data_IF_028786823350
#
_entry.id   IF_028786823350
#
_cell.length_a   1.000
_cell.length_b   1.000
_cell.length_c   1.000
_cell.angle_alpha   90.00
_cell.angle_beta   90.00
_cell.angle_gamma   90.00
#
_symmetry.space_group_name_H-M   'P 1'
#
loop_
_entity.id
_entity.type
_entity.pdbx_description
1 polymer ?
#
# COMPACT_ATOMS: atom_id res chain seq x y z
N UNK A 1 2.09 -16.70 -81.20
CA UNK A 1 1.70 -14.73 -81.53
C UNK A 1 0.47 -14.60 -80.59
N UNK A 2 0.70 -13.51 -80.77
CA UNK A 2 -0.59 -12.20 -79.96
C UNK A 2 -1.48 -12.76 -78.66
N UNK A 3 -0.94 -12.81 -77.13
CA UNK A 3 -1.57 -11.63 -76.74
C UNK A 3 -2.88 -10.80 -76.79
N UNK A 4 -3.78 -10.80 -75.84
CA UNK A 4 -3.85 -9.73 -74.63
C UNK A 4 -4.84 -10.29 -73.62
N UNK A 5 -4.56 -9.53 -72.93
CA UNK A 5 -5.61 -8.93 -72.05
C UNK A 5 -6.63 -9.85 -71.43
N UNK A 6 -6.63 -9.78 -69.86
CA UNK A 6 -7.28 -8.87 -68.74
C UNK A 6 -7.04 -9.93 -67.09
N UNK A 7 -6.29 -9.05 -66.23
CA UNK A 7 -6.68 -8.54 -64.92
C UNK A 7 -5.75 -8.07 -64.57
N UNK A 8 -5.73 -6.76 -64.16
CA UNK A 8 -4.61 -5.57 -62.90
C UNK A 8 -5.62 -5.47 -62.05
N UNK A 9 -5.38 -6.41 -61.06
CA UNK A 9 -5.80 -5.75 -59.21
C UNK A 9 -4.52 -5.06 -59.05
N UNK A 10 -4.99 -3.58 -58.82
CA UNK A 10 -4.49 -2.67 -57.85
C UNK A 10 -4.18 -2.82 -56.87
N UNK A 11 -2.71 -3.28 -56.37
CA UNK A 11 -2.26 -3.90 -55.17
C UNK A 11 -1.28 -2.14 -54.71
N UNK A 12 -2.04 -1.21 -53.94
CA UNK A 12 -1.82 0.24 -53.03
C UNK A 12 -0.81 -0.15 -52.36
N UNK A 13 0.61 0.46 -52.09
CA UNK A 13 1.05 0.29 -51.22
C UNK A 13 0.92 0.78 -49.85
N UNK A 14 0.39 0.45 -48.96
CA UNK A 14 -0.07 1.19 -47.52
C UNK A 14 0.91 2.15 -46.88
N UNK A 15 -0.08 3.61 -46.69
CA UNK A 15 0.70 4.25 -46.38
C UNK A 15 1.03 4.23 -44.86
N UNK A 16 2.89 4.37 -44.42
CA UNK A 16 3.04 4.54 -43.28
C UNK A 16 2.66 5.98 -42.78
N UNK A 17 1.41 5.64 -41.81
CA UNK A 17 1.15 6.72 -40.90
C UNK A 17 2.24 7.00 -39.61
N UNK A 18 3.03 7.68 -40.20
CA UNK A 18 3.98 8.37 -39.05
C UNK A 18 2.82 8.96 -37.84
N UNK A 19 2.82 8.10 -36.13
CA UNK A 19 2.06 8.37 -35.63
C UNK A 19 3.13 9.38 -34.81
N UNK A 20 2.85 11.07 -34.89
CA UNK A 20 3.36 11.93 -34.32
C UNK A 20 3.17 11.28 -32.48
N UNK A 21 3.86 11.46 -31.70
CA UNK A 21 4.19 11.26 -30.31
C UNK A 21 3.26 12.93 -29.71
N UNK A 22 2.58 12.88 -29.22
CA UNK A 22 1.65 13.83 -28.65
C UNK A 22 2.43 13.88 -27.18
N UNK A 23 2.84 14.93 -26.80
CA UNK A 23 3.86 15.21 -25.35
C UNK A 23 3.16 15.34 -24.83
N UNK A 24 2.72 14.42 -23.48
CA UNK A 24 2.06 14.72 -22.17
C UNK A 24 2.58 15.70 -21.00
N UNK A 25 2.09 16.93 -21.42
CA UNK A 25 2.41 18.16 -20.67
C UNK A 25 1.81 17.57 -19.06
N UNK A 26 3.03 17.98 -17.87
CA UNK A 26 2.69 17.50 -16.65
C UNK A 26 0.81 18.43 -16.18
N UNK A 27 0.21 17.60 -15.78
CA UNK A 27 -1.02 18.02 -15.03
C UNK A 27 -0.61 18.53 -13.51
N UNK A 28 -0.61 20.30 -13.66
CA UNK A 28 -0.63 20.68 -12.19
C UNK A 28 -1.96 20.26 -10.80
N UNK A 29 -1.19 18.88 -10.17
CA UNK A 29 -1.74 19.03 -8.96
C UNK A 29 -1.50 19.93 -7.42
N UNK A 30 -2.49 20.82 -7.57
CA UNK A 30 -2.45 22.31 -7.00
C UNK A 30 -2.90 21.64 -5.44
N UNK A 31 -2.00 22.55 -4.41
CA UNK A 31 -2.15 21.86 -3.40
C UNK A 31 -2.98 22.74 -2.78
N UNK A 32 -4.17 22.15 -2.69
CA UNK A 32 -5.67 22.37 -2.06
C UNK A 32 -6.66 21.43 -1.49
N UNK A 33 -6.15 20.38 -2.16
CA UNK A 33 -6.85 18.83 -1.95
C UNK A 33 -6.49 18.22 -0.51
N UNK A 34 -5.46 18.60 0.02
CA UNK A 34 -4.88 18.11 1.41
C UNK A 34 -5.45 18.72 2.24
N UNK A 35 -6.33 19.99 2.56
CA UNK A 35 -6.49 20.14 3.71
C UNK A 35 -8.08 20.43 3.86
N UNK A 36 -9.01 19.68 2.62
CA UNK A 36 -10.40 19.22 2.77
C UNK A 36 -10.10 18.04 3.29
N UNK A 37 -9.34 16.80 3.40
CA UNK A 37 -9.29 15.60 4.18
C UNK A 37 -9.44 15.34 5.84
N UNK A 38 -8.66 16.45 6.12
CA UNK A 38 -8.69 16.77 7.40
C UNK A 38 -9.45 16.64 7.99
N UNK A 39 -10.26 18.14 7.73
CA UNK A 39 -11.38 18.91 8.07
C UNK A 39 -12.93 18.11 8.19
N UNK A 40 -12.77 16.68 7.57
CA UNK A 40 -13.56 15.96 7.72
C UNK A 40 -13.64 15.21 9.25
N UNK A 41 -12.39 15.20 9.77
CA UNK A 41 -11.88 14.32 11.26
C UNK A 41 -12.25 15.59 12.32
N UNK A 42 -12.50 16.47 12.20
CA UNK A 42 -12.49 17.73 13.52
C UNK A 42 -13.29 18.33 13.53
N UNK A 43 -14.23 17.66 14.32
CA UNK A 43 -15.77 17.99 15.05
C UNK A 43 -15.71 17.76 16.18
N UNK A 44 -14.80 19.02 17.19
CA UNK A 44 -15.08 18.91 18.52
C UNK A 44 -14.01 20.33 19.17
N UNK A 45 -14.62 20.84 19.75
CA UNK A 45 -13.84 22.43 20.10
C UNK A 45 -12.75 22.46 20.78
N UNK A 46 -11.81 23.41 20.80
CA UNK A 46 -11.49 24.62 22.16
C UNK A 46 -10.39 25.41 21.64
N UNK A 47 -10.44 26.69 20.36
CA UNK A 47 -9.60 27.51 21.04
C UNK A 47 -7.90 27.98 21.01
N UNK A 48 -7.63 29.07 20.28
CA UNK A 48 -6.66 29.97 20.61
C UNK A 48 -4.92 29.34 19.90
N UNK A 49 -4.36 30.28 19.16
CA UNK A 49 -3.71 30.69 18.46
C UNK A 49 -3.80 31.65 17.50
N UNK A 50 -3.43 33.03 17.40
CA UNK A 50 -3.46 34.41 16.40
C UNK A 50 -2.51 33.65 15.51
N UNK A 51 -2.22 34.42 14.32
CA UNK A 51 -1.37 33.72 13.27
C UNK A 51 0.02 35.26 13.80
N UNK A 52 1.30 35.07 13.52
CA UNK A 52 2.03 36.25 13.11
C UNK A 52 2.48 36.51 11.83
N UNK A 53 2.96 37.70 11.63
CA UNK A 53 3.43 37.59 10.44
C UNK A 53 4.93 38.05 9.78
N UNK A 54 5.34 37.33 8.72
CA UNK A 54 6.76 37.67 8.47
C UNK A 54 6.64 36.76 7.11
N UNK A 55 6.56 37.05 6.05
CA UNK A 55 6.85 36.63 4.66
C UNK A 55 8.26 36.46 4.85
N UNK A 56 8.83 35.26 4.29
CA UNK A 56 9.87 35.43 3.53
C UNK A 56 10.43 34.39 3.64
N UNK A 57 11.19 33.26 2.89
CA UNK A 57 12.17 32.79 3.01
C UNK A 57 12.47 31.14 1.84
N UNK A 58 13.01 31.57 0.84
CA UNK A 58 13.52 31.01 -0.66
C UNK A 58 13.65 29.59 -0.19
N UNK A 59 13.42 28.54 -1.06
CA UNK A 59 13.62 27.38 -0.61
C UNK A 59 14.32 26.92 -2.37
N UNK A 60 15.36 26.85 -2.14
CA UNK A 60 16.07 26.04 -3.37
C UNK A 60 15.90 24.49 -2.96
N UNK A 61 15.36 23.85 -3.89
CA UNK A 61 15.17 21.98 -3.77
C UNK A 61 16.79 21.39 -4.74
N UNK A 62 17.38 22.00 -3.07
CA UNK A 62 18.87 21.14 -3.21
C UNK A 62 18.14 19.10 -3.03
N UNK A 63 18.10 18.72 -4.19
CA UNK A 63 17.55 17.33 -3.96
C UNK A 63 19.02 16.35 -3.29
N UNK A 64 19.12 16.48 -1.96
CA UNK A 64 20.03 16.17 -1.35
C UNK A 64 19.21 14.07 -1.00
N UNK A 65 20.20 13.60 -1.22
CA UNK A 65 19.86 11.99 -0.65
C UNK A 65 19.38 11.99 0.63
N UNK A 66 18.62 11.48 1.24
CA UNK A 66 18.51 11.44 3.16
C UNK A 66 18.96 9.96 3.64
N UNK A 67 19.48 10.87 4.26
CA UNK A 67 20.72 9.47 5.25
C UNK A 67 19.79 9.04 6.53
N UNK A 68 18.62 9.33 5.88
CA UNK A 68 17.29 8.31 7.17
C UNK A 68 17.28 7.31 7.44
N UNK A 69 18.25 6.62 6.62
CA UNK A 69 18.05 5.28 7.38
C UNK A 69 19.66 4.82 8.43
N UNK A 70 20.28 5.86 8.43
CA UNK A 70 21.43 5.70 9.25
C UNK A 70 21.25 6.06 11.12
N UNK A 71 20.29 6.57 11.43
CA UNK A 71 19.93 7.34 12.26
C UNK A 71 19.18 5.80 13.72
N UNK A 72 18.85 5.05 12.92
CA UNK A 72 18.66 3.75 13.26
C UNK A 72 19.92 2.84 14.03
N UNK A 73 20.78 3.40 13.06
CA UNK A 73 22.27 2.25 13.13
C UNK A 73 22.52 2.66 14.78
N UNK A 74 22.48 4.40 14.73
CA UNK A 74 23.36 5.07 15.52
C UNK A 74 23.06 4.79 17.53
N UNK A 75 21.24 4.30 17.35
CA UNK A 75 21.23 4.20 18.68
C UNK A 75 21.48 2.59 19.13
N UNK A 76 22.10 2.23 18.45
CA UNK A 76 22.26 0.20 18.96
C UNK A 76 23.75 0.62 19.68
N UNK A 77 24.81 1.63 20.03
CA UNK A 77 25.95 1.41 20.04
C UNK A 77 25.75 1.23 22.32
N UNK A 78 24.79 1.69 22.29
CA UNK A 78 25.21 1.88 23.95
C UNK A 78 24.28 1.08 25.10
N UNK A 79 24.01 0.03 25.18
CA UNK A 79 23.23 -1.24 26.01
C UNK A 79 23.90 -2.50 26.23
N UNK A 80 25.47 -2.12 26.88
CA UNK A 80 25.93 -2.83 27.71
C UNK A 80 25.57 -4.85 28.01
N UNK A 81 25.95 -5.83 27.76
CA UNK A 81 26.63 -6.51 28.75
C UNK A 81 25.65 -7.35 29.14
N UNK A 82 25.00 -8.87 28.95
CA UNK A 82 25.22 -9.69 29.40
C UNK A 82 25.32 -11.13 28.46
N UNK A 83 26.20 -11.86 28.55
CA UNK A 83 26.35 -12.90 27.49
C UNK A 83 25.90 -14.35 27.55
N UNK A 84 24.17 -14.76 27.09
CA UNK A 84 23.50 -15.40 27.00
C UNK A 84 22.32 -14.98 25.64
N UNK A 85 21.56 -13.73 26.19
CA UNK A 85 20.59 -13.56 24.89
C UNK A 85 20.92 -12.60 23.83
N UNK A 86 22.48 -12.19 23.46
CA UNK A 86 22.27 -11.91 22.16
C UNK A 86 22.04 -12.60 21.26
N UNK A 87 22.89 -13.87 20.80
CA UNK A 87 22.92 -14.21 19.84
C UNK A 87 21.45 -14.41 19.03
N UNK A 88 20.00 -14.70 20.23
CA UNK A 88 18.95 -14.58 19.73
C UNK A 88 18.11 -13.46 19.51
N UNK A 89 18.28 -12.53 20.42
CA UNK A 89 18.42 -10.52 19.29
C UNK A 89 19.52 -10.54 18.11
N UNK A 90 20.23 -11.07 18.05
CA UNK A 90 20.69 -10.89 16.66
C UNK A 90 20.16 -11.41 15.71
N UNK A 91 19.89 -12.56 15.48
CA UNK A 91 19.05 -12.95 14.66
C UNK A 91 17.51 -12.19 14.46
N UNK A 92 17.03 -12.24 15.63
CA UNK A 92 15.62 -11.93 15.25
C UNK A 92 15.61 -10.37 14.71
N UNK A 93 16.77 -9.76 14.83
CA UNK A 93 16.88 -8.05 14.23
C UNK A 93 17.07 -8.68 13.13
N UNK A 94 18.55 -9.49 12.64
CA UNK A 94 18.90 -9.84 11.31
C UNK A 94 16.91 -10.26 10.14
N UNK A 95 16.53 -11.32 10.95
CA UNK A 95 15.15 -11.52 10.79
C UNK A 95 13.91 -10.10 9.96
N UNK A 96 14.00 -9.18 11.00
CA UNK A 96 13.66 -8.01 10.39
C UNK A 96 14.12 -7.68 10.03
N UNK A 97 14.96 -7.00 9.25
CA UNK A 97 15.88 -6.46 8.66
C UNK A 97 15.57 -6.79 7.36
N UNK A 98 15.90 -8.31 6.85
CA UNK A 98 15.32 -9.30 5.75
C UNK A 98 13.68 -8.48 5.64
N UNK A 99 13.03 -9.07 6.41
CA UNK A 99 11.42 -8.88 6.31
C UNK A 99 11.37 -7.18 5.58
N UNK A 100 11.84 -6.34 6.48
CA UNK A 100 11.37 -4.74 6.16
C UNK A 100 12.15 -4.97 4.68
N UNK A 101 13.42 -5.22 4.45
CA UNK A 101 13.98 -5.00 2.97
C UNK A 101 12.53 -5.99 1.67
N UNK A 102 12.17 -7.24 2.09
CA UNK A 102 11.58 -8.17 1.23
C UNK A 102 10.22 -6.99 0.97
N UNK A 103 10.00 -6.23 2.10
CA UNK A 103 8.39 -5.18 2.17
C UNK A 103 8.70 -4.26 1.46
N UNK A 104 9.64 -3.37 0.82
CA UNK A 104 10.41 -2.55 0.19
C UNK A 104 10.82 -2.95 -1.26
N UNK A 105 11.02 -4.19 -1.34
CA UNK A 105 11.33 -4.62 -3.11
C UNK A 105 9.82 -4.71 -3.32
N UNK A 106 8.59 -5.12 -2.76
CA UNK A 106 7.37 -5.25 -3.32
C UNK A 106 6.44 -4.19 -3.49
N UNK A 107 6.39 -3.90 -5.15
CA UNK A 107 5.57 -2.71 -5.40
C UNK A 107 4.30 -3.00 -4.66
N UNK A 108 3.64 -3.77 -4.32
CA UNK A 108 2.19 -3.64 -3.84
C UNK A 108 2.12 -3.05 -2.36
N UNK A 109 3.38 -2.54 -1.90
CA UNK A 109 3.56 -2.01 -0.43
C UNK A 109 3.29 -0.52 -0.81
N UNK A 110 3.57 0.26 -2.02
CA UNK A 110 3.50 1.05 -2.53
C UNK A 110 2.34 1.64 -2.65
N UNK A 111 1.46 0.53 -3.45
CA UNK A 111 -0.18 0.94 -3.58
C UNK A 111 -1.17 0.64 -2.52
N UNK A 112 -0.40 -0.27 -1.43
CA UNK A 112 -1.69 -0.34 -0.16
C UNK A 112 -0.86 0.91 0.69
N UNK A 113 0.10 1.58 0.31
CA UNK A 113 0.47 3.06 0.99
C UNK A 113 0.00 4.09 0.96
N UNK A 114 -0.25 3.94 -0.62
CA UNK A 114 -1.15 5.12 -1.46
C UNK A 114 -2.77 4.88 -0.90
N UNK A 115 -3.21 3.76 -1.17
CA UNK A 115 -4.56 3.75 -0.81
C UNK A 115 -5.12 3.87 0.62
N UNK A 116 -4.18 3.34 1.45
CA UNK A 116 -4.65 4.19 2.64
C UNK A 116 -4.68 5.67 3.38
N UNK A 117 -3.55 6.37 2.11
CA UNK A 117 -3.08 7.77 2.57
C UNK A 117 -3.91 8.29 1.88
N UNK A 118 -4.73 7.93 0.97
CA UNK A 118 -5.79 8.80 0.35
C UNK A 118 -6.96 8.59 0.60
N UNK A 119 -7.29 7.10 0.87
CA UNK A 119 -8.95 6.75 0.70
C UNK A 119 -9.42 6.44 2.32
N UNK A 120 -8.24 6.16 3.17
CA UNK A 120 -8.46 5.30 4.94
C UNK A 120 -9.92 6.31 5.13
N UNK A 121 -9.98 7.71 5.38
CA UNK A 121 -10.97 8.16 5.48
C UNK A 121 -12.33 8.12 5.20
N UNK A 122 -12.59 7.39 3.85
CA UNK A 122 -13.79 7.30 3.35
C UNK A 122 -14.36 5.95 4.07
N UNK A 123 -13.04 5.07 4.05
CA UNK A 123 -13.83 3.65 4.68
C UNK A 123 -13.95 3.70 6.81
N UNK A 124 -13.69 4.98 7.86
CA UNK A 124 -13.92 5.40 8.29
C UNK A 124 -12.44 4.88 9.18
N UNK A 125 -11.22 4.63 8.48
CA UNK A 125 -10.05 4.01 8.79
C UNK A 125 -9.13 5.81 9.51
N UNK A 126 -8.55 5.40 10.97
CA UNK A 126 -7.89 6.82 10.68
C UNK A 126 -6.61 6.90 9.49
N UNK A 127 -6.01 7.61 8.95
CA UNK A 127 -4.90 8.04 7.98
C UNK A 127 -3.85 6.58 8.41
N UNK A 128 -3.13 6.38 7.73
CA UNK A 128 -1.82 5.31 7.93
C UNK A 128 -1.09 5.88 7.17
N UNK A 129 0.17 6.17 7.94
CA UNK A 129 1.63 6.79 7.36
C UNK A 129 1.98 5.33 7.11
N UNK A 130 3.51 5.71 6.35
CA UNK A 130 4.01 5.12 5.67
C UNK A 130 4.82 3.87 7.00
N UNK A 131 5.47 4.38 7.99
CA UNK A 131 6.30 3.75 8.78
C UNK A 131 4.92 3.22 9.63
N UNK A 132 3.63 3.65 9.92
CA UNK A 132 2.80 2.78 10.78
C UNK A 132 2.35 1.47 10.06
N UNK A 133 2.63 1.70 8.53
CA UNK A 133 1.89 -0.17 7.95
C UNK A 133 3.33 -0.91 7.76
N UNK A 134 4.13 -0.28 7.57
CA UNK A 134 5.25 -0.95 8.01
C UNK A 134 5.54 -1.83 8.78
N UNK A 135 5.64 -1.28 10.30
CA UNK A 135 5.16 -2.14 11.76
C UNK A 135 4.35 -2.85 11.40
N UNK A 136 3.46 -2.27 11.33
CA UNK A 136 2.06 -3.71 11.32
C UNK A 136 2.22 -4.91 10.79
N UNK A 137 3.08 -4.73 9.31
CA UNK A 137 3.35 -5.68 8.39
C UNK A 137 4.96 -6.48 8.88
N UNK A 138 5.55 -6.28 9.88
CA UNK A 138 7.19 -6.37 10.65
C UNK A 138 6.74 -6.60 11.83
N UNK A 139 6.33 -6.66 12.63
CA UNK A 139 6.21 -6.55 14.31
C UNK A 139 5.70 -7.97 14.48
N UNK A 140 5.57 -8.89 13.97
CA UNK A 140 4.96 -10.11 14.13
C UNK A 140 6.35 -10.69 14.26
N UNK A 141 7.38 -10.29 13.27
CA UNK A 141 8.87 -10.84 14.01
C UNK A 141 9.40 -10.94 15.19
N UNK A 142 9.15 -9.35 15.74
CA UNK A 142 9.29 -9.14 17.07
C UNK A 142 8.50 -10.01 18.28
N UNK A 143 7.05 -9.89 17.63
CA UNK A 143 6.25 -10.34 19.12
C UNK A 143 5.84 -11.63 18.86
N UNK A 144 6.13 -12.20 17.60
CA UNK A 144 5.52 -13.52 17.39
C UNK A 144 4.01 -13.53 17.22
N UNK A 145 3.26 -12.91 17.57
CA UNK A 145 1.96 -12.96 17.44
C UNK A 145 1.29 -11.41 15.74
N UNK A 146 0.37 -11.49 15.44
CA UNK A 146 -0.04 -10.76 14.35
C UNK A 146 -0.88 -9.22 15.11
N UNK A 147 -0.11 -8.31 14.85
CA UNK A 147 -0.65 -6.86 15.49
C UNK A 147 -2.41 -6.85 15.15
N UNK A 148 -3.30 -5.77 16.48
CA UNK A 148 -4.13 -6.08 16.74
C UNK A 148 -5.08 -5.21 15.50
N UNK A 149 -4.12 -3.70 15.49
CA UNK A 149 -4.65 -2.71 14.20
C UNK A 149 -4.34 -3.47 13.32
N UNK A 150 -3.51 -4.26 12.88
CA UNK A 150 -3.83 -4.96 11.23
C UNK A 150 -4.65 -5.84 11.10
N UNK A 151 -5.01 -6.62 12.24
CA UNK A 151 -6.17 -7.35 12.31
C UNK A 151 -7.82 -6.80 12.15
N UNK A 152 -7.86 -5.66 13.03
CA UNK A 152 -9.07 -4.58 12.53
C UNK A 152 -8.93 -4.05 11.22
N UNK A 153 -7.83 -3.69 10.22
CA UNK A 153 -7.56 -3.16 9.49
C UNK A 153 -8.15 -4.46 8.47
N UNK A 154 -7.68 -5.69 8.44
CA UNK A 154 -8.50 -6.57 7.35
C UNK A 154 -10.02 -6.57 7.89
N UNK A 155 -10.74 -7.26 9.20
CA UNK A 155 -11.81 -6.86 9.43
C UNK A 155 -12.87 -5.66 8.85
N UNK A 156 -12.42 -4.40 8.59
CA UNK A 156 -12.68 -3.70 8.37
C UNK A 156 -12.98 -3.20 6.67
N UNK A 157 -11.85 -3.70 6.34
CA UNK A 157 -12.03 -3.85 4.54
C UNK A 157 -12.71 -5.51 4.30
N UNK A 158 -12.46 -6.46 5.01
CA UNK A 158 -13.84 -6.91 4.89
C UNK A 158 -14.94 -7.11 5.14
N UNK A 159 -15.51 -6.26 6.04
CA UNK A 159 -17.05 -5.60 6.15
C UNK A 159 -17.45 -4.78 5.54
N UNK A 160 -16.64 -4.47 4.63
CA UNK A 160 -16.89 -3.46 3.48
C UNK A 160 -17.10 -3.81 2.20
N UNK A 161 -16.67 -5.24 2.19
CA UNK A 161 -16.94 -6.12 0.76
C UNK A 161 -18.03 -7.50 1.19
N UNK A 162 -18.69 -7.23 1.90
CA UNK A 162 -20.11 -7.74 2.47
C UNK A 162 -19.85 -9.34 3.31
N UNK A 163 -18.48 -9.51 4.18
CA UNK A 163 -18.13 -10.12 5.10
C UNK A 163 -18.28 -9.95 6.73
N UNK A 164 -20.05 -9.46 6.77
CA UNK A 164 -20.90 -8.29 7.53
C UNK A 164 -19.72 -9.51 8.96
N UNK A 165 -20.00 -10.42 9.16
CA UNK A 165 -20.00 -11.40 10.69
C UNK A 165 -18.53 -11.47 10.74
N UNK A 166 -17.42 -10.96 10.24
CA UNK A 166 -16.17 -10.57 10.48
C UNK A 166 -15.91 -10.13 11.49
N UNK A 167 -15.62 -11.06 12.25
CA UNK A 167 -14.53 -10.35 14.18
C UNK A 167 -13.54 -11.11 14.41
N UNK A 168 -12.83 -10.37 15.58
CA UNK A 168 -11.47 -10.83 15.61
C UNK A 168 -11.62 -12.44 15.85
N UNK A 169 -12.28 -13.00 16.72
CA UNK A 169 -12.38 -14.08 17.00
C UNK A 169 -12.52 -15.30 16.05
N UNK A 170 -11.77 -15.57 15.56
CA UNK A 170 -11.60 -16.47 14.26
C UNK A 170 -11.53 -15.43 12.70
N UNK A 171 -11.15 -14.27 12.77
CA UNK A 171 -11.08 -13.30 12.09
C UNK A 171 -10.00 -14.10 10.60
N UNK A 172 -9.37 -14.83 11.00
CA UNK A 172 -8.71 -15.48 9.69
C UNK A 172 -9.03 -16.63 9.08
N UNK A 173 -10.31 -17.08 9.29
CA UNK A 173 -11.23 -18.20 8.72
C UNK A 173 -12.12 -16.93 7.56
N UNK A 174 -12.36 -15.90 7.65
CA UNK A 174 -12.93 -15.12 6.94
C UNK A 174 -11.82 -14.70 5.79
N UNK A 175 -10.59 -14.36 6.07
CA UNK A 175 -9.37 -14.00 5.66
C UNK A 175 -9.32 -15.27 4.70
N UNK A 176 -9.30 -16.64 4.90
CA UNK A 176 -9.03 -17.62 3.91
C UNK A 176 -10.58 -17.67 2.99
N UNK A 177 -12.04 -17.50 3.82
CA UNK A 177 -12.73 -17.29 2.48
C UNK A 177 -12.69 -16.45 1.99
N UNK A 178 -12.02 -15.06 1.90
CA UNK A 178 -12.02 -14.37 0.99
C UNK A 178 -11.03 -14.52 -0.55
N UNK A 179 -9.76 -15.05 0.09
CA UNK A 179 -8.98 -15.84 -0.67
C UNK A 179 -9.13 -16.36 -1.72
N UNK A 180 -10.47 -17.63 -0.95
CA UNK A 180 -10.81 -18.85 -1.71
C UNK A 180 -11.79 -18.25 -2.76
N UNK A 181 -12.22 -16.99 -2.77
CA UNK A 181 -13.43 -16.65 -3.91
C UNK A 181 -12.72 -15.53 -5.15
N UNK A 182 -11.64 -15.56 -4.42
CA UNK A 182 -10.07 -14.41 -5.42
C UNK A 182 -9.27 -15.30 -6.08
N UNK A 183 -9.55 -15.27 -7.19
CA UNK A 183 -8.76 -16.42 -7.98
C UNK A 183 -7.35 -16.01 -7.83
N UNK A 184 -7.26 -14.54 -7.96
CA UNK A 184 -5.57 -14.03 -8.17
C UNK A 184 -5.11 -14.08 -6.39
N UNK A 185 -5.81 -15.04 -5.53
CA UNK A 185 -5.16 -15.20 -3.97
C UNK A 185 -4.32 -16.86 -4.49
N UNK A 186 -5.15 -17.53 -5.59
CA UNK A 186 -5.17 -19.25 -5.13
C UNK A 186 -3.61 -19.66 -4.36
N UNK A 187 -2.58 -18.96 -4.46
CA UNK A 187 -1.28 -18.87 -3.97
C UNK A 187 -0.96 -18.77 -2.41
N UNK A 188 -1.94 -17.40 -1.67
CA UNK A 188 -1.51 -16.77 -0.98
C UNK A 188 -3.22 -17.51 0.01
N UNK A 189 -4.02 -18.34 -0.47
CA UNK A 189 -5.01 -18.70 0.09
C UNK A 189 -4.63 -20.38 0.40
N UNK A 190 -3.15 -21.19 0.00
CA UNK A 190 -2.96 -22.11 0.10
C UNK A 190 -1.88 -21.91 1.42
N UNK A 191 -1.12 -20.74 1.36
CA UNK A 191 -0.06 -20.32 2.09
C UNK A 191 -0.72 -20.15 3.40
N UNK A 192 -1.74 -19.43 3.24
CA UNK A 192 -2.14 -19.38 4.94
C UNK A 192 -3.01 -20.31 6.06
N UNK A 193 -3.94 -21.53 4.66
CA UNK A 193 -4.39 -22.19 4.99
C UNK A 193 -3.56 -23.65 5.36
N UNK A 194 -2.35 -23.45 5.13
CA UNK A 194 -1.10 -24.57 5.32
C UNK A 194 -0.27 -24.20 6.71
N UNK A 195 -0.29 -23.21 6.75
CA UNK A 195 0.80 -22.44 7.82
C UNK A 195 -0.16 -20.91 8.83
N UNK A 196 -0.78 -20.92 8.62
CA UNK A 196 -1.78 -19.53 9.24
C UNK A 196 -0.62 -18.37 8.90
N UNK A 197 -1.39 -17.86 8.86
CA UNK A 197 -1.75 -15.82 8.87
C UNK A 197 -0.30 -15.85 9.31
N UNK A 198 -0.10 -15.60 10.36
CA UNK A 198 1.28 -15.34 11.38
C UNK A 198 2.62 -16.00 10.52
N UNK A 199 2.62 -16.96 10.41
CA UNK A 199 3.73 -17.69 9.64
C UNK A 199 3.98 -17.31 8.19
N UNK A 200 2.60 -17.11 7.54
CA UNK A 200 2.87 -16.63 5.99
C UNK A 200 4.03 -15.73 5.17
N UNK A 201 4.40 -15.68 4.08
CA UNK A 201 5.41 -14.78 3.88
C UNK A 201 4.80 -13.20 3.67
N UNK A 202 5.85 -12.01 3.66
CA UNK A 202 5.32 -10.80 3.80
C UNK A 202 4.53 -10.75 2.39
N UNK A 203 4.90 -11.20 1.49
CA UNK A 203 4.43 -10.77 -0.01
C UNK A 203 2.83 -11.78 0.12
N UNK A 204 2.99 -12.81 0.61
CA UNK A 204 1.19 -13.04 0.86
C UNK A 204 0.43 -12.64 1.58
N UNK A 205 1.55 -11.65 2.64
CA UNK A 205 0.39 -11.07 3.32
C UNK A 205 0.18 -9.44 2.72
N UNK A 206 0.86 -8.64 1.88
CA UNK A 206 1.16 -7.95 0.99
C UNK A 206 0.04 -8.27 -0.27
N UNK A 207 0.08 -9.19 -0.72
CA UNK A 207 -0.90 -9.76 -2.29
C UNK A 207 -2.82 -9.40 -1.66
N UNK A 208 -2.71 -10.16 -0.42
CA UNK A 208 -3.87 -10.34 0.36
C UNK A 208 -4.74 -9.03 0.43
N UNK A 209 -4.01 -8.33 1.22
CA UNK A 209 -4.17 -6.46 2.01
C UNK A 209 -4.14 -5.95 0.47
N UNK A 210 -3.42 -5.81 -0.55
CA UNK A 210 -3.48 -4.92 -1.81
C UNK A 210 -4.82 -5.41 -2.77
N UNK A 211 -5.30 -6.85 -2.70
CA UNK A 211 -6.47 -6.80 -3.32
C UNK A 211 -7.82 -6.66 -2.76
N UNK A 212 -7.63 -6.68 -1.01
CA UNK A 212 -8.70 -6.20 -0.31
C UNK A 212 -9.09 -4.52 -0.38
N UNK A 213 -7.55 -3.53 -0.80
CA UNK A 213 -7.70 -2.43 -1.16
C UNK A 213 -8.39 -1.96 -2.46
N UNK A 214 -8.41 -2.92 -3.75
CA UNK A 214 -8.56 -3.21 -4.87
C UNK A 214 -9.72 -3.10 -4.68
N UNK A 215 -10.35 -4.29 -4.35
CA UNK A 215 -12.09 -4.74 -4.19
C UNK A 215 -12.57 -3.65 -3.61
N UNK A 216 -12.24 -2.63 -3.01
CA UNK A 216 -12.89 -1.03 -2.16
C UNK A 216 -13.68 -0.65 -3.30
N UNK A 217 -12.86 -0.25 -4.66
CA UNK A 217 -13.50 0.43 -5.95
C UNK A 217 -14.34 -0.32 -6.51
N UNK A 218 -14.28 -1.96 -6.64
CA UNK A 218 -15.56 -2.48 -7.24
C UNK A 218 -16.97 -3.20 -6.75
N UNK A 219 -16.64 -3.51 -5.25
CA UNK A 219 -17.92 -4.24 -4.77
C UNK A 219 -17.94 -3.33 -3.47
N UNK A 220 -17.48 -1.88 -3.10
CA UNK A 220 -17.94 -1.33 -1.75
C UNK A 220 -18.91 0.25 -2.39
N UNK A 221 -19.88 -0.06 -2.91
CA UNK A 221 -20.98 0.93 -3.75
C UNK A 221 -20.86 2.08 -2.61
N UNK A 222 -20.40 2.24 -1.79
CA UNK A 222 -20.34 3.04 -0.71
C UNK A 222 -19.13 4.47 -0.73
N UNK A 223 -17.92 3.65 -0.98
CA UNK A 223 -16.97 3.69 -1.18
C UNK A 223 -16.28 4.16 -2.70
N UNK A 224 -17.18 3.78 -3.76
CA UNK A 224 -17.09 3.64 -5.36
C UNK A 224 -17.63 5.45 -5.22
N UNK A 225 -19.00 5.27 -4.77
CA UNK A 225 -19.87 6.63 -5.03
C UNK A 225 -19.01 8.01 -4.03
N UNK A 226 -18.37 7.37 -3.45
CA UNK A 226 -17.68 8.62 -2.76
C UNK A 226 -16.23 9.24 -3.45
N UNK A 227 -15.44 8.62 -4.23
CA UNK A 227 -14.58 8.53 -4.88
C UNK A 227 -14.70 8.45 -6.50
N UNK A 228 -15.94 8.38 -6.93
CA UNK A 228 -15.99 8.46 -8.58
C UNK A 228 -16.61 9.92 -8.43
#
# INVERSE_FOLDING_TARGET
MDIKNEENADVKPDAIVVVKQEEQHPVDITVKEEKECIEKCNGETSDDVKPDENGRMECEIDMKESDDYDELNELISDEVKNGQDSANADKKLETLQIAIKQLYNDPSFAVVCSFFNKFACFLGIKPQNFNKLERLLTSFHETGRVDRELIDLHLTLLRKLNYKSARVNGWERYLLKYCSLNQSLESEYLNIERYGYLHSSINTKLAVLKTLCENQFDYNIKFKDSVS
#
